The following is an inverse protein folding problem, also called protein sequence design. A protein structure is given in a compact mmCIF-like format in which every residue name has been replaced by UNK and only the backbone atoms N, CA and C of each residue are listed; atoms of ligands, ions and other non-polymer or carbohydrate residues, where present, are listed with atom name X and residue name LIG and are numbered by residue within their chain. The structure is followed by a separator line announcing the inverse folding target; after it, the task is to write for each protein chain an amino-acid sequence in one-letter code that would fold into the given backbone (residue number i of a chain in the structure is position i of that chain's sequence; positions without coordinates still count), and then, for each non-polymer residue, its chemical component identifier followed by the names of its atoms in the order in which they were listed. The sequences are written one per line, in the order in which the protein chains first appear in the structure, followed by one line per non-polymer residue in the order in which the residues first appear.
data_IF_964591423372
#
_entry.id   IF_964591423372
#
_cell.length_a   1.000
_cell.length_b   1.000
_cell.length_c   1.000
_cell.angle_alpha   90.00
_cell.angle_beta   90.00
_cell.angle_gamma   90.00
#
_symmetry.space_group_name_H-M   'P 1'
#
loop_
_entity.id
_entity.type
_entity.pdbx_description
1 polymer ?
#
# COMPACT_ATOMS: atom_id res chain seq x y z
N UNK A 1 64.57 -7.58 -2.65
CA UNK A 1 64.25 -6.34 -3.09
C UNK A 1 63.49 -6.10 -4.57
N UNK A 2 62.30 -6.46 -4.55
CA UNK A 2 61.42 -6.08 -5.69
C UNK A 2 60.14 -5.75 -5.35
N UNK A 3 59.82 -4.93 -5.41
CA UNK A 3 58.00 -3.76 -5.48
C UNK A 3 57.47 -4.47 -6.64
N UNK A 4 56.18 -4.73 -6.05
CA UNK A 4 54.64 -5.45 -6.64
C UNK A 4 53.40 -5.04 -6.40
N UNK A 5 53.40 -3.83 -7.16
CA UNK A 5 51.85 -3.19 -7.32
C UNK A 5 50.79 -3.40 -6.58
N UNK A 6 50.22 -2.66 -5.73
CA UNK A 6 49.31 -2.97 -5.17
C UNK A 6 47.84 -2.11 -6.13
N UNK A 7 47.45 -3.09 -6.85
CA UNK A 7 46.09 -3.25 -7.28
C UNK A 7 44.62 -2.50 -6.38
N UNK A 8 44.25 -0.93 -6.92
CA UNK A 8 42.82 -0.68 -6.47
C UNK A 8 42.16 -1.91 -6.43
N UNK A 9 41.61 -2.33 -5.21
CA UNK A 9 40.27 -3.06 -4.90
C UNK A 9 39.03 -2.29 -5.79
N UNK A 10 38.06 -2.99 -6.22
CA UNK A 10 37.15 -2.48 -7.15
C UNK A 10 35.86 -2.31 -5.41
N UNK A 11 35.38 -0.93 -6.31
CA UNK A 11 33.93 -0.31 -5.52
C UNK A 11 33.08 -1.56 -5.16
N UNK A 12 32.43 -1.07 -4.17
CA UNK A 12 31.24 -2.34 -3.85
C UNK A 12 30.04 -2.09 -4.69
N UNK A 13 29.20 -3.21 -5.16
CA UNK A 13 28.15 -2.89 -5.71
C UNK A 13 27.13 -2.36 -4.67
N UNK A 14 26.40 -1.16 -5.39
CA UNK A 14 25.41 -0.22 -4.47
C UNK A 14 23.92 -1.23 -3.83
N UNK A 15 23.54 -1.00 -2.82
CA UNK A 15 22.53 -1.79 -2.47
C UNK A 15 21.12 -2.16 -3.11
N UNK A 16 21.41 -1.36 -4.82
CA UNK A 16 19.56 -1.41 -4.93
C UNK A 16 19.64 -2.56 -6.28
N UNK A 17 18.88 -3.56 -5.52
CA UNK A 17 18.47 -4.48 -6.31
C UNK A 17 19.59 -5.13 -7.93
N UNK A 18 20.39 -5.89 -8.66
CA UNK A 18 20.10 -5.85 -9.88
C UNK A 18 19.05 -6.83 -10.17
N UNK A 19 18.01 -6.25 -11.11
CA UNK A 19 17.38 -7.34 -12.13
C UNK A 19 17.62 -8.81 -12.06
N UNK A 20 16.64 -10.02 -11.67
CA UNK A 20 16.99 -11.10 -11.85
C UNK A 20 17.06 -11.62 -13.27
N UNK A 21 18.61 -12.25 -13.92
CA UNK A 21 18.77 -12.74 -15.15
C UNK A 21 17.40 -13.45 -15.55
N UNK A 22 17.19 -12.56 -16.89
CA UNK A 22 16.16 -13.74 -17.86
C UNK A 22 16.78 -14.84 -18.63
N UNK A 23 16.24 -15.86 -17.55
CA UNK A 23 16.22 -17.03 -17.61
C UNK A 23 14.64 -18.08 -17.37
N UNK A 24 14.02 -18.05 -18.43
CA UNK A 24 13.11 -19.70 -18.61
C UNK A 24 12.06 -19.10 -17.98
N UNK A 25 11.46 -17.67 -18.27
CA UNK A 25 9.82 -17.31 -18.23
C UNK A 25 9.49 -18.25 -19.20
N UNK A 26 7.67 -18.63 -18.96
CA UNK A 26 7.32 -19.10 -19.99
C UNK A 26 6.56 -18.31 -20.89
N UNK A 27 6.61 -18.49 -22.29
CA UNK A 27 6.06 -17.46 -22.99
C UNK A 27 5.04 -16.45 -22.37
N UNK A 28 4.00 -17.42 -22.16
CA UNK A 28 2.81 -15.94 -21.22
C UNK A 28 2.99 -15.23 -20.23
N UNK A 29 4.74 -15.17 -19.99
CA UNK A 29 4.96 -13.84 -19.14
C UNK A 29 5.19 -12.20 -19.47
N UNK A 30 4.87 -12.70 -20.86
CA UNK A 30 4.98 -11.07 -21.35
C UNK A 30 3.83 -10.47 -20.95
N UNK A 31 3.20 -9.71 -20.30
CA UNK A 31 2.47 -8.79 -20.00
C UNK A 31 1.39 -7.98 -20.89
N UNK A 32 0.67 -8.56 -21.17
CA UNK A 32 0.03 -8.15 -22.11
C UNK A 32 -0.39 -6.40 -23.04
N UNK A 33 -0.14 -5.72 -21.67
CA UNK A 33 -0.09 -4.50 -21.82
C UNK A 33 0.98 -3.85 -22.48
N UNK A 34 2.25 -4.06 -22.52
CA UNK A 34 3.42 -3.95 -23.06
C UNK A 34 3.23 -3.99 -24.57
N UNK A 35 3.04 -5.66 -25.26
CA UNK A 35 2.81 -5.50 -26.73
C UNK A 35 1.48 -4.14 -26.72
N UNK A 36 0.61 -4.87 -26.10
CA UNK A 36 -0.80 -3.97 -26.81
C UNK A 36 -0.36 -2.30 -26.92
N UNK A 37 0.23 -1.45 -25.74
CA UNK A 37 0.81 -0.19 -26.04
C UNK A 37 1.46 -0.07 -27.51
N UNK A 38 2.70 -0.67 -27.24
CA UNK A 38 3.05 -1.00 -29.22
C UNK A 38 2.26 -1.02 -29.67
N UNK A 39 1.80 -1.98 -29.95
CA UNK A 39 0.71 -2.19 -31.17
C UNK A 39 -0.83 -1.35 -31.35
N UNK A 40 -0.85 -0.87 -30.22
CA UNK A 40 -2.05 0.05 -30.80
C UNK A 40 -1.61 1.96 -30.28
N UNK A 41 -0.25 1.99 -29.81
CA UNK A 41 -0.15 3.67 -29.37
C UNK A 41 1.25 3.91 -30.73
N UNK A 42 1.94 2.65 -31.34
CA UNK A 42 2.92 2.92 -31.97
C UNK A 42 2.07 3.06 -33.99
N UNK A 43 0.94 2.14 -33.78
CA UNK A 43 -0.07 2.13 -35.33
C UNK A 43 -0.96 3.53 -35.19
N UNK A 44 -0.98 4.55 -34.18
CA UNK A 44 -1.93 5.85 -34.42
C UNK A 44 -2.74 5.39 -33.94
N UNK A 45 -3.71 6.52 -33.08
CA UNK A 45 -4.94 6.38 -32.46
C UNK A 45 -5.48 7.72 -33.24
N UNK A 46 -6.72 7.61 -34.12
CA UNK A 46 -7.79 8.71 -33.90
C UNK A 46 -8.99 8.68 -33.54
N UNK A 47 -9.42 10.24 -32.69
CA UNK A 47 -10.65 10.35 -32.23
C UNK A 47 -11.76 9.60 -33.49
N UNK A 48 -12.96 8.89 -32.58
CA UNK A 48 -14.06 8.26 -33.68
C UNK A 48 -15.11 9.88 -33.89
N UNK A 49 -15.39 10.08 -35.17
CA UNK A 49 -15.55 10.88 -35.66
C UNK A 49 -17.81 11.40 -35.20
N UNK A 50 -18.28 10.24 -34.71
CA UNK A 50 -19.47 10.10 -34.27
C UNK A 50 -19.13 9.84 -32.85
N UNK A 51 -18.06 9.37 -32.50
CA UNK A 51 -18.24 9.36 -30.67
C UNK A 51 -16.76 9.97 -30.26
N UNK A 52 -16.73 11.56 -29.75
CA UNK A 52 -15.60 11.58 -28.87
C UNK A 52 -15.06 10.83 -27.84
N UNK A 53 -16.07 10.02 -27.53
CA UNK A 53 -15.76 8.79 -26.27
C UNK A 53 -14.43 7.95 -26.66
N UNK A 54 -14.67 7.53 -27.91
CA UNK A 54 -14.04 6.38 -28.70
C UNK A 54 -12.85 6.68 -29.56
N UNK A 55 -11.66 5.93 -29.88
CA UNK A 55 -10.30 6.20 -29.79
C UNK A 55 -10.90 4.83 -31.15
N UNK A 56 -10.12 5.33 -32.35
CA UNK A 56 -10.21 3.89 -33.38
C UNK A 56 -8.27 4.15 -33.33
N UNK A 57 -7.99 2.69 -33.59
CA UNK A 57 -6.73 2.22 -33.82
C UNK A 57 -6.77 1.21 -34.28
N UNK A 58 -5.70 0.14 -35.12
CA UNK A 58 -5.27 -0.22 -36.10
C UNK A 58 -6.22 -0.56 -37.50
N UNK A 59 -6.05 1.15 -37.93
CA UNK A 59 -6.24 1.23 -39.42
C UNK A 59 -8.21 1.51 -39.18
N UNK A 60 -8.50 1.71 -38.12
CA UNK A 60 -9.58 1.89 -37.74
C UNK A 60 -10.60 0.92 -37.87
N UNK A 61 -9.99 -0.28 -37.56
CA UNK A 61 -10.42 -1.92 -37.33
C UNK A 61 -10.89 -1.68 -35.99
N UNK A 62 -10.45 -1.37 -34.92
CA UNK A 62 -10.87 -1.06 -33.47
C UNK A 62 -10.97 0.12 -33.16
N UNK A 63 -12.41 -0.05 -32.22
CA UNK A 63 -12.90 1.05 -31.16
C UNK A 63 -12.05 1.13 -30.23
N UNK A 64 -11.50 1.81 -29.05
CA UNK A 64 -11.50 1.64 -28.09
C UNK A 64 -11.63 2.89 -27.15
N UNK A 65 -12.78 2.56 -26.05
CA UNK A 65 -13.10 3.51 -25.38
C UNK A 65 -13.08 3.44 -23.60
N UNK A 66 -12.84 4.79 -23.20
CA UNK A 66 -12.54 4.85 -21.87
C UNK A 66 -13.92 4.42 -20.82
N UNK A 67 -13.32 3.50 -19.90
CA UNK A 67 -14.12 3.51 -18.76
C UNK A 67 -14.29 4.42 -17.85
N UNK A 68 -15.46 5.04 -17.01
CA UNK A 68 -15.40 6.26 -16.37
C UNK A 68 -15.01 5.52 -14.54
N UNK A 69 -13.45 6.10 -14.49
CA UNK A 69 -12.74 5.38 -13.81
C UNK A 69 -13.60 6.26 -12.09
N UNK A 70 -14.84 6.36 -11.77
CA UNK A 70 -15.53 6.53 -10.42
C UNK A 70 -16.50 5.43 -10.48
N UNK A 71 -16.41 4.79 -11.88
CA UNK A 71 -17.60 3.25 -11.42
C UNK A 71 -16.59 2.24 -12.12
N UNK A 72 -15.61 2.17 -12.79
CA UNK A 72 -14.36 1.23 -13.02
C UNK A 72 -13.28 1.61 -12.00
N UNK A 73 -13.14 1.31 -10.85
CA UNK A 73 -12.00 1.78 -10.16
C UNK A 73 -11.22 1.37 -10.05
N UNK A 74 -10.01 1.75 -9.49
CA UNK A 74 -9.00 1.31 -9.46
C UNK A 74 -8.35 1.45 -7.59
N UNK A 75 -7.22 0.77 -7.56
CA UNK A 75 -7.16 0.96 -5.68
C UNK A 75 -6.76 2.53 -5.69
N UNK A 76 -6.45 3.34 -6.29
CA UNK A 76 -6.08 4.54 -6.50
C UNK A 76 -7.70 5.60 -5.82
N UNK A 77 -8.23 4.79 -6.83
CA UNK A 77 -10.01 5.68 -7.36
C UNK A 77 -10.48 5.23 -5.54
N UNK A 78 -10.62 3.79 -5.41
CA UNK A 78 -11.34 3.31 -4.83
C UNK A 78 -10.97 3.28 -3.05
N UNK A 79 -9.78 3.40 -3.01
CA UNK A 79 -8.83 3.48 -2.01
C UNK A 79 -8.89 4.80 -1.30
N UNK A 80 -7.89 5.16 -2.27
CA UNK A 80 -7.14 6.65 -1.93
C UNK A 80 -8.08 7.89 -1.97
N UNK A 81 -8.69 8.03 -2.91
CA UNK A 81 -9.99 8.96 -2.91
C UNK A 81 -11.04 8.94 -2.62
N UNK A 82 -11.17 7.42 -2.08
CA UNK A 82 -12.36 6.97 -1.71
C UNK A 82 -13.36 8.61 -1.21
N UNK A 83 -13.19 9.33 0.05
CA UNK A 83 -14.03 10.25 0.47
C UNK A 83 -14.26 10.99 -1.12
N UNK A 84 -13.36 11.66 -1.97
CA UNK A 84 -13.89 11.73 -3.28
C UNK A 84 -14.67 11.37 -4.53
N UNK A 85 -14.83 10.17 -4.05
CA UNK A 85 -15.48 9.57 -4.91
C UNK A 85 -16.92 9.26 -4.47
N UNK A 86 -16.48 9.04 -3.01
CA UNK A 86 -18.22 9.05 -2.45
C UNK A 86 -18.75 10.31 -2.25
N UNK A 87 -18.00 11.68 -2.30
CA UNK A 87 -19.11 13.00 -1.96
C UNK A 87 -19.51 13.18 -3.62
N UNK A 88 -19.01 12.73 -4.86
CA UNK A 88 -19.68 12.45 -5.74
C UNK A 88 -20.82 11.53 -6.26
N UNK A 89 -21.52 10.33 -5.08
CA UNK A 89 -22.16 9.48 -5.21
C UNK A 89 -22.31 8.81 -5.87
N UNK A 90 -21.49 8.39 -6.51
CA UNK A 90 -20.85 7.48 -8.10
C UNK A 90 -20.93 6.15 -7.22
N UNK A 91 -21.34 4.95 -7.46
CA UNK A 91 -21.54 3.46 -7.18
C UNK A 91 -19.91 3.28 -7.59
N UNK A 92 -19.35 2.55 -7.02
CA UNK A 92 -18.09 1.85 -8.19
C UNK A 92 -18.99 0.21 -8.72
N UNK A 93 -18.70 0.12 -9.40
CA UNK A 93 -19.19 -1.25 -10.34
C UNK A 93 -18.16 -1.72 -10.47
N UNK A 94 -16.88 -1.33 -10.68
CA UNK A 94 -15.66 -2.48 -10.22
C UNK A 94 -14.53 -2.12 -9.63
N UNK A 95 -13.73 -3.09 -9.12
CA UNK A 95 -12.86 -2.72 -8.34
C UNK A 95 -11.69 -3.29 -9.10
N UNK A 96 -10.54 -2.65 -9.67
CA UNK A 96 -8.91 -3.50 -10.35
C UNK A 96 -7.92 -2.96 -9.31
N UNK A 97 -7.49 -3.66 -8.66
CA UNK A 97 -6.28 -3.51 -7.78
C UNK A 97 -5.09 -3.24 -8.76
N UNK A 98 -4.87 -2.62 -10.10
CA UNK A 98 -3.88 -1.73 -10.52
C UNK A 98 -3.37 -0.74 -9.84
N UNK A 99 -1.72 -0.25 -10.26
CA UNK A 99 -1.15 0.30 -9.37
C UNK A 99 -0.85 0.38 -7.99
N UNK A 100 -0.58 -1.02 -7.34
CA UNK A 100 -0.47 -1.53 -5.97
C UNK A 100 0.97 -1.69 -6.06
N UNK A 101 1.54 -0.91 -7.21
CA UNK A 101 3.26 -1.54 -7.23
C UNK A 101 3.75 -2.92 -6.76
N UNK A 102 4.69 -3.52 -7.77
CA UNK A 102 5.00 -5.04 -8.11
C UNK A 102 3.78 -5.92 -8.47
N UNK A 103 4.10 -7.13 -8.23
CA UNK A 103 3.19 -8.62 -9.38
C UNK A 103 3.10 -9.34 -8.28
N UNK A 104 3.09 -9.06 -7.13
CA UNK A 104 2.22 -10.50 -6.35
C UNK A 104 0.85 -9.96 -6.30
N UNK A 105 0.44 -11.67 -6.49
CA UNK A 105 -0.74 -12.12 -5.69
C UNK A 105 -1.07 -11.58 -4.49
N UNK A 106 -0.61 -11.64 -3.78
CA UNK A 106 -0.95 -11.95 -2.52
C UNK A 106 -1.47 -10.23 -1.34
N UNK A 107 -0.57 -9.69 -2.52
CA UNK A 107 -0.54 -7.96 -2.37
C UNK A 107 -1.76 -7.77 -3.28
N UNK A 108 -2.95 -8.07 -4.47
CA UNK A 108 -3.52 -7.71 -4.67
C UNK A 108 -5.08 -8.34 -3.51
N UNK A 109 -4.24 -9.73 -3.12
CA UNK A 109 -5.37 -10.50 -2.13
C UNK A 109 -5.45 -8.96 -0.84
N UNK A 110 -4.39 -8.67 -0.91
CA UNK A 110 -4.55 -8.16 0.69
C UNK A 110 -5.00 -6.71 0.85
N UNK A 111 -4.92 -5.83 -0.59
CA UNK A 111 -6.11 -4.77 -0.63
C UNK A 111 -7.30 -4.82 -0.96
N UNK A 112 -8.01 -6.19 -1.01
CA UNK A 112 -9.26 -6.64 -0.98
C UNK A 112 -9.96 -6.89 -0.05
N UNK A 113 -8.88 -7.64 1.26
CA UNK A 113 -9.04 -7.65 2.44
C UNK A 113 -9.50 -6.44 3.01
N UNK A 114 -8.53 -5.59 3.36
CA UNK A 114 -8.32 -4.43 3.36
C UNK A 114 -9.76 -3.70 3.67
N UNK A 115 -10.69 -4.11 2.34
CA UNK A 115 -11.89 -3.40 1.90
C UNK A 115 -12.75 -3.92 2.35
N UNK A 116 -12.49 -5.86 3.01
CA UNK A 116 -13.48 -6.52 3.35
C UNK A 116 -14.00 -7.11 2.30
N UNK A 117 -13.72 -6.86 0.98
CA UNK A 117 -14.47 -7.74 -0.32
C UNK A 117 -13.77 -9.03 -0.54
N UNK A 118 -12.42 -9.55 0.29
CA UNK A 118 -12.59 -10.78 -0.10
C UNK A 118 -13.24 -11.32 1.18
N UNK A 119 -13.24 -13.00 0.33
CA UNK A 119 -14.08 -13.32 1.00
C UNK A 119 -12.93 -14.92 1.51
N UNK A 120 -12.62 -15.05 2.83
CA UNK A 120 -11.76 -15.95 3.31
C UNK A 120 -12.64 -16.85 3.82
N UNK A 121 -12.01 -18.13 4.50
CA UNK A 121 -12.93 -18.70 5.18
C UNK A 121 -13.11 -18.75 6.37
N UNK A 122 -14.01 -19.31 7.40
CA UNK A 122 -14.51 -18.69 8.67
C UNK A 122 -13.18 -19.11 9.77
N UNK A 123 -12.15 -20.16 9.24
CA UNK A 123 -11.29 -20.35 9.76
C UNK A 123 -10.36 -18.91 9.89
N UNK A 124 -10.43 -18.26 9.00
CA UNK A 124 -9.64 -17.08 9.19
C UNK A 124 -10.06 -15.94 10.00
N UNK A 125 -11.12 -16.04 10.54
CA UNK A 125 -11.52 -14.96 11.38
C UNK A 125 -11.45 -15.14 12.99
N UNK A 126 -10.92 -16.52 12.84
CA UNK A 126 -10.87 -17.05 14.52
C UNK A 126 -9.07 -16.92 14.52
N UNK A 127 -9.29 -16.96 16.50
CA UNK A 127 -7.63 -16.82 16.68
C UNK A 127 -7.74 -15.79 18.09
N UNK A 128 -6.35 -15.33 18.13
CA UNK A 128 -6.13 -14.39 19.39
C UNK A 128 -5.28 -13.51 18.84
N UNK A 129 -5.95 -12.10 18.98
CA UNK A 129 -5.29 -10.78 18.07
C UNK A 129 -4.86 -10.17 18.81
N UNK A 130 -3.82 -9.16 18.38
CA UNK A 130 -3.27 -7.86 19.33
C UNK A 130 -3.53 -7.01 18.21
N UNK A 131 -3.93 -5.69 18.31
CA UNK A 131 -4.11 -4.83 17.84
C UNK A 131 -2.88 -3.70 18.79
N UNK A 132 -2.00 -2.69 18.19
CA UNK A 132 -1.53 -1.94 18.69
C UNK A 132 -1.41 -0.81 17.68
N UNK A 133 -1.94 0.35 19.57
CA UNK A 133 -2.09 1.32 19.12
C UNK A 133 -0.89 2.31 18.42
N UNK A 134 -1.05 3.25 17.34
CA UNK A 134 0.25 3.85 17.31
C UNK A 134 0.40 5.21 17.64
N UNK A 135 1.42 6.38 17.96
CA UNK A 135 1.18 7.81 18.58
C UNK A 135 1.92 8.08 17.45
N UNK A 136 2.13 9.61 17.54
CA UNK A 136 2.93 10.51 16.70
C UNK A 136 2.20 11.70 17.20
N UNK A 137 3.87 12.69 17.17
CA UNK A 137 3.68 13.84 17.87
C UNK A 137 2.35 14.89 17.19
N UNK A 138 1.33 16.09 17.50
CA UNK A 138 0.88 16.55 16.85
C UNK A 138 1.29 17.39 15.23
N UNK A 139 2.43 17.92 15.94
CA UNK A 139 3.75 18.36 14.29
C UNK A 139 3.42 17.31 13.56
N UNK A 140 3.89 16.27 13.74
CA UNK A 140 4.03 15.04 12.45
C UNK A 140 2.36 15.08 12.09
N UNK A 141 1.39 14.88 12.70
CA UNK A 141 0.05 14.97 12.19
C UNK A 141 0.16 16.14 11.02
N UNK A 142 0.50 17.09 11.65
CA UNK A 142 -0.16 18.02 10.39
C UNK A 142 1.39 18.11 8.93
N UNK A 143 2.36 18.09 9.46
CA UNK A 143 3.77 17.73 8.55
C UNK A 143 3.62 16.37 7.37
N UNK A 144 3.00 15.52 8.30
CA UNK A 144 3.09 14.55 7.02
C UNK A 144 4.61 13.89 6.84
N UNK A 145 4.80 13.41 5.43
CA UNK A 145 5.83 13.19 4.68
C UNK A 145 6.53 11.74 5.71
N UNK A 146 8.15 11.75 5.12
CA UNK A 146 8.51 10.34 5.85
C UNK A 146 8.96 9.92 6.93
N UNK A 147 8.61 11.50 7.49
CA UNK A 147 9.65 11.52 8.93
C UNK A 147 8.05 10.69 9.97
N UNK A 148 6.60 11.54 9.65
CA UNK A 148 5.79 10.38 10.12
C UNK A 148 5.47 9.20 9.68
N UNK A 149 5.86 8.68 8.78
CA UNK A 149 6.38 7.50 8.40
C UNK A 149 7.21 6.45 9.13
N UNK A 150 8.36 7.09 9.57
CA UNK A 150 9.21 6.58 9.77
C UNK A 150 9.15 6.13 11.30
N UNK A 151 8.24 7.14 12.42
CA UNK A 151 7.97 6.96 13.26
C UNK A 151 6.70 5.92 13.53
N UNK A 152 5.47 5.87 12.53
CA UNK A 152 4.68 4.65 12.86
C UNK A 152 5.53 3.47 12.55
N UNK A 153 6.24 3.36 11.49
CA UNK A 153 6.73 2.05 11.12
C UNK A 153 7.64 1.68 12.22
N UNK A 154 8.61 2.24 13.23
CA UNK A 154 9.40 2.12 13.90
C UNK A 154 8.49 1.37 15.40
N UNK A 155 7.24 2.01 15.53
CA UNK A 155 6.03 1.35 16.24
C UNK A 155 5.58 0.23 15.90
N UNK A 156 5.51 -0.15 14.03
CA UNK A 156 5.40 -1.37 14.04
C UNK A 156 6.05 -2.58 13.97
N UNK A 157 7.34 -1.88 13.90
CA UNK A 157 8.59 -3.17 14.62
C UNK A 157 8.42 -3.66 16.39
N UNK A 158 7.90 -2.61 16.92
CA UNK A 158 7.69 -2.93 18.53
C UNK A 158 6.09 -3.70 18.56
N UNK A 159 5.06 -3.93 17.69
CA UNK A 159 4.16 -4.34 17.55
C UNK A 159 3.91 -6.07 17.35
N UNK A 160 5.23 -5.80 15.95
CA UNK A 160 5.74 -7.40 15.83
C UNK A 160 6.46 -8.29 16.58
N UNK A 161 7.53 -7.83 17.70
CA UNK A 161 7.64 -8.19 18.79
C UNK A 161 7.13 -8.82 19.25
N UNK A 162 6.01 -7.67 19.72
CA UNK A 162 4.61 -8.50 20.74
C UNK A 162 4.10 -9.25 20.18
N UNK A 163 3.61 -9.40 19.39
CA UNK A 163 2.62 -9.96 18.63
C UNK A 163 3.06 -11.91 18.48
N UNK A 164 4.35 -11.68 18.32
CA UNK A 164 5.43 -12.70 18.38
C UNK A 164 5.47 -13.06 20.18
N UNK A 165 6.19 -12.06 21.06
CA UNK A 165 5.90 -13.10 22.48
C UNK A 165 5.12 -13.14 22.92
N UNK A 166 3.25 -13.09 22.40
CA UNK A 166 2.44 -13.27 23.26
C UNK A 166 1.68 -14.09 22.59
N UNK A 167 2.40 -14.84 21.33
CA UNK A 167 1.72 -15.42 20.42
C UNK A 167 0.32 -15.07 19.93
N UNK A 168 0.46 -14.07 19.50
CA UNK A 168 -0.86 -13.58 18.84
C UNK A 168 -0.79 -12.88 17.40
N UNK A 169 -1.87 -12.88 16.41
CA UNK A 169 -1.80 -12.22 15.18
C UNK A 169 -1.72 -10.95 15.41
N UNK A 170 -0.90 -10.21 14.89
CA UNK A 170 -1.11 -8.90 14.58
C UNK A 170 -1.77 -8.58 13.43
N UNK A 171 -2.99 -7.59 14.11
CA UNK A 171 -3.51 -6.79 13.40
C UNK A 171 -2.76 -5.45 12.86
N UNK A 172 -2.37 -5.12 11.94
CA UNK A 172 -1.47 -3.89 11.46
C UNK A 172 -2.07 -2.86 11.82
N UNK A 173 -0.94 -1.96 12.32
CA UNK A 173 -1.65 -0.73 12.21
C UNK A 173 -1.99 0.43 11.06
N UNK A 174 -3.19 1.02 11.02
CA UNK A 174 -2.99 2.14 9.99
C UNK A 174 -2.03 3.23 9.46
N UNK A 175 -1.08 3.28 8.78
CA UNK A 175 -0.63 4.43 8.51
C UNK A 175 -1.35 5.44 7.83
N UNK A 176 -0.95 6.69 8.38
CA UNK A 176 -1.48 8.24 8.38
C UNK A 176 -0.05 8.89 7.45
N UNK A 177 -0.76 9.62 6.60
CA UNK A 177 -0.21 9.92 5.14
C UNK A 177 -0.01 11.52 5.67
N UNK A 178 -0.41 12.20 6.59
CA UNK A 178 -0.42 13.81 7.04
C UNK A 178 -0.75 14.58 5.59
N UNK A 179 -0.91 15.60 5.56
CA UNK A 179 -1.23 16.56 4.72
C UNK A 179 -0.58 17.23 3.45
N UNK A 180 1.03 17.17 4.19
CA UNK A 180 1.73 17.03 3.01
C UNK A 180 2.17 16.01 1.45
N UNK A 181 2.23 16.62 0.71
CA UNK A 181 2.37 15.95 -0.94
C UNK A 181 3.42 15.26 -1.02
N UNK A 182 4.21 14.01 -1.36
CA UNK A 182 5.28 13.14 -1.99
C UNK A 182 5.52 12.62 -1.17
N UNK A 183 4.88 11.97 0.11
CA UNK A 183 5.24 10.51 1.03
C UNK A 183 5.26 9.79 0.16
N UNK A 184 4.33 9.39 -0.91
CA UNK A 184 3.96 8.09 -1.87
C UNK A 184 4.63 7.90 -3.12
N UNK A 185 5.09 7.20 -3.36
CA UNK A 185 6.11 6.51 -4.97
C UNK A 185 4.73 6.52 -5.80
N UNK A 186 3.86 6.52 -6.04
CA UNK A 186 2.30 6.81 -6.78
C UNK A 186 1.78 8.21 -6.79
N UNK A 187 1.81 8.82 -5.14
CA UNK A 187 1.82 10.09 -5.31
C UNK A 187 2.59 11.22 -6.49
N UNK A 188 3.65 10.57 -5.89
CA UNK A 188 4.94 11.41 -6.85
C UNK A 188 4.84 11.10 -8.38
N UNK A 189 4.70 10.05 -8.58
CA UNK A 189 4.34 9.84 -9.98
C UNK A 189 2.86 10.54 -10.77
N UNK A 190 1.83 10.52 -10.14
CA UNK A 190 0.25 11.23 -10.27
C UNK A 190 0.92 12.71 -10.58
N UNK A 191 1.20 13.33 -9.44
CA UNK A 191 2.03 14.39 -9.51
C UNK A 191 3.04 14.80 -10.24
N UNK A 192 3.72 14.01 -10.86
CA UNK A 192 4.44 14.63 -12.06
C UNK A 192 3.87 14.34 -13.47
N UNK A 193 2.37 13.62 -13.26
CA UNK A 193 1.59 13.44 -14.66
C UNK A 193 0.91 14.41 -14.76
N UNK A 194 0.73 15.24 -13.28
CA UNK A 194 -0.70 16.24 -13.30
C UNK A 194 0.10 17.90 -13.68
N UNK A 195 1.68 17.57 -12.69
CA UNK A 195 2.64 18.85 -13.47
C UNK A 195 2.86 18.75 -15.03
N UNK A 196 2.67 17.66 -15.28
CA UNK A 196 3.28 17.41 -17.01
C UNK A 196 1.74 17.99 -17.73
N UNK A 197 0.48 17.55 -17.29
CA UNK A 197 -0.06 18.09 -17.58
C UNK A 197 -1.05 19.53 -17.10
N UNK A 198 0.16 20.49 -16.68
CA UNK A 198 -0.34 21.90 -16.09
C UNK A 198 -1.36 21.90 -15.30
N UNK A 199 -1.58 20.53 -14.72
CA UNK A 199 -2.80 20.48 -13.77
C UNK A 199 -2.20 20.77 -12.33
N UNK A 200 -2.90 22.03 -11.65
CA UNK A 200 -2.37 22.16 -9.78
C UNK A 200 -2.68 20.78 -8.77
N UNK A 201 -1.08 20.30 -9.16
CA UNK A 201 -0.70 19.45 -8.13
C UNK A 201 -1.19 19.61 -6.77
N UNK A 202 -1.20 20.98 -5.93
CA UNK A 202 -1.78 21.29 -4.48
C UNK A 202 -2.96 21.09 -4.53
N UNK A 203 -4.13 20.97 -5.33
CA UNK A 203 -5.51 20.28 -5.52
C UNK A 203 -5.64 19.25 -5.29
N UNK A 204 -4.64 18.01 -5.06
CA UNK A 204 -5.17 16.57 -5.14
C UNK A 204 -4.43 16.12 -3.31
N UNK A 205 -5.67 16.19 -2.62
CA UNK A 205 -5.59 16.56 -1.23
C UNK A 205 -5.04 14.56 -1.14
N UNK A 206 -4.13 14.41 0.12
CA UNK A 206 -4.01 13.21 0.20
C UNK A 206 -4.38 12.39 1.47
N UNK A 207 -4.71 11.16 1.19
CA UNK A 207 -5.68 10.24 1.70
C UNK A 207 -5.20 10.20 3.25
N UNK A 208 -6.91 10.40 3.80
CA UNK A 208 -5.91 10.07 5.82
C UNK A 208 -5.25 9.06 6.24
N UNK A 209 -5.67 7.85 5.15
CA UNK A 209 -5.56 6.07 4.69
C UNK A 209 -4.17 6.11 4.10
N UNK A 210 -3.19 5.68 4.35
CA UNK A 210 -2.15 5.25 3.19
C UNK A 210 -2.08 4.06 3.74
N UNK A 211 -2.05 3.89 2.14
CA UNK A 211 -1.92 2.34 1.34
C UNK A 211 -0.77 1.48 2.06
N UNK A 212 -0.96 0.58 3.50
CA UNK A 212 0.08 -0.53 3.85
C UNK A 212 0.50 -0.88 3.18
N UNK A 213 0.18 -1.56 1.84
CA UNK A 213 0.93 -2.17 0.99
C UNK A 213 1.96 -2.08 0.04
N UNK A 214 1.96 -0.42 0.34
CA UNK A 214 3.54 0.18 -0.10
C UNK A 214 4.97 0.36 0.73
N UNK A 215 4.73 -0.27 1.98
CA UNK A 215 5.42 -0.11 3.55
C UNK A 215 5.81 -1.69 3.65
N UNK A 216 4.56 -2.58 3.55
CA UNK A 216 4.46 -3.70 4.69
C UNK A 216 4.62 -5.02 3.02
N UNK A 217 5.30 -5.79 2.86
CA UNK A 217 5.37 -6.96 2.22
C UNK A 217 4.65 -7.98 2.88
N UNK A 218 2.94 -8.30 2.58
CA UNK A 218 2.29 -9.70 3.10
C UNK A 218 2.98 -10.39 2.77
N UNK A 219 3.39 -10.97 1.55
CA UNK A 219 4.10 -12.20 0.94
C UNK A 219 5.91 -12.38 2.10
N UNK A 220 6.51 -11.38 1.89
CA UNK A 220 7.56 -11.78 3.11
C UNK A 220 7.44 -11.87 4.00
N UNK A 221 6.35 -10.95 4.96
CA UNK A 221 5.83 -11.66 5.89
C UNK A 221 5.51 -13.15 6.26
N UNK A 222 4.77 -13.11 5.42
CA UNK A 222 3.94 -14.82 5.96
C UNK A 222 4.98 -15.50 5.32
N UNK A 223 5.58 -15.36 4.08
CA UNK A 223 7.34 -16.39 4.02
C UNK A 223 7.94 -16.31 5.71
N UNK A 224 8.31 -15.33 6.10
CA UNK A 224 8.93 -15.33 7.54
C UNK A 224 8.12 -15.72 8.61
N UNK A 225 7.26 -15.77 8.34
CA UNK A 225 5.69 -17.13 9.33
C UNK A 225 5.28 -15.84 10.16
N UNK A 226 5.28 -14.79 10.20
CA UNK A 226 4.63 -13.38 11.08
C UNK A 226 3.00 -13.50 10.51
N UNK A 227 2.48 -14.54 11.31
CA UNK A 227 0.91 -14.04 11.71
C UNK A 227 0.32 -12.69 11.82
N UNK A 228 -0.65 -12.02 10.78
CA UNK A 228 -1.18 -10.97 10.71
C UNK A 228 -2.30 -10.87 10.12
N UNK A 229 -3.54 -10.00 10.02
CA UNK A 229 -4.48 -9.50 9.68
C UNK A 229 -4.45 -7.76 9.16
N UNK A 230 -5.12 -7.62 8.50
CA UNK A 230 -5.25 -6.11 7.81
C UNK A 230 -5.87 -5.23 8.68
N UNK A 231 -5.83 -4.05 8.69
CA UNK A 231 -5.83 -3.10 9.56
C UNK A 231 -7.27 -2.52 10.40
N UNK A 232 -8.31 -3.16 9.27
CA UNK A 232 -9.92 -3.06 9.59
C UNK A 232 -10.01 -4.57 10.02
N UNK A 233 -9.29 -5.58 10.60
CA UNK A 233 -9.90 -6.65 10.05
C UNK A 233 -10.88 -6.86 10.95
N UNK A 234 -9.98 -6.73 12.18
CA UNK A 234 -11.40 -6.15 13.71
C UNK A 234 -12.77 -6.40 13.69
N UNK A 235 -12.89 -4.77 12.52
CA UNK A 235 -14.22 -4.48 11.78
C UNK A 235 -15.00 -5.12 10.81
N UNK A 236 -14.20 -6.11 10.68
CA UNK A 236 -15.18 -6.47 9.38
C UNK A 236 -16.63 -8.01 10.15
N UNK A 237 -17.26 -7.61 9.91
CA UNK A 237 -18.96 -8.23 10.53
C UNK A 237 -18.67 -9.73 10.19
N UNK A 238 -17.72 -10.09 9.52
CA UNK A 238 -17.33 -11.54 9.86
C UNK A 238 -16.61 -12.48 10.64
N UNK A 239 -15.77 -11.35 11.74
CA UNK A 239 -15.34 -11.51 13.13
C UNK A 239 -16.45 -12.18 13.91
N UNK A 240 -16.02 -13.27 14.79
CA UNK A 240 -17.03 -13.72 15.52
C UNK A 240 -16.91 -12.74 16.36
N UNK A 241 -18.33 -12.97 17.37
CA UNK A 241 -18.96 -11.89 18.66
C UNK A 241 -17.72 -12.63 19.67
N UNK A 242 -17.63 -13.88 19.68
CA UNK A 242 -16.68 -14.50 21.37
C UNK A 242 -15.37 -14.08 20.72
N UNK A 243 -14.87 -13.30 19.52
CA UNK A 243 -13.58 -12.75 19.49
C UNK A 243 -13.85 -11.01 19.91
N UNK A 244 -14.99 -10.43 19.46
CA UNK A 244 -15.05 -8.92 19.21
C UNK A 244 -15.42 -8.49 20.82
N UNK A 245 -16.24 -10.04 21.62
CA UNK A 245 -16.58 -9.37 23.02
C UNK A 245 -15.06 -9.34 23.71
N UNK A 246 -14.45 -10.09 23.47
CA UNK A 246 -13.60 -10.09 24.31
C UNK A 246 -11.97 -10.19 24.17
N UNK A 247 -12.19 -8.71 24.80
CA UNK A 247 -11.09 -7.40 24.82
C UNK A 247 -10.72 -7.50 26.10
N UNK A 248 -8.89 -6.70 26.19
CA UNK A 248 -7.99 -6.79 27.12
C UNK A 248 -7.60 -5.59 26.80
N UNK A 249 -6.90 -4.93 27.82
CA UNK A 249 -6.14 -3.60 27.28
C UNK A 249 -4.78 -3.46 27.58
N UNK A 250 -3.89 -3.52 27.57
CA UNK A 250 -2.58 -3.17 28.13
C UNK A 250 -1.71 -2.18 27.89
N UNK A 251 -0.78 -1.45 28.73
CA UNK A 251 -0.02 -0.45 28.02
C UNK A 251 1.17 -0.84 28.65
N UNK A 252 2.37 -1.02 27.32
CA UNK A 252 3.69 -1.13 27.11
C UNK A 252 4.61 0.11 27.95
N UNK A 253 5.01 0.00 28.98
CA UNK A 253 5.83 1.11 29.83
C UNK A 253 7.66 0.85 30.21
N UNK A 254 8.37 1.86 29.43
CA UNK A 254 9.54 1.67 29.77
C UNK A 254 9.73 1.68 31.52
N UNK A 255 10.94 0.50 31.52
CA UNK A 255 11.31 0.36 32.74
C UNK A 255 11.81 1.50 33.67
N UNK A 256 12.39 2.56 33.09
CA UNK A 256 12.90 3.97 33.60
C UNK A 256 11.74 5.29 34.27
N UNK A 257 10.50 4.23 33.75
CA UNK A 257 9.28 4.99 34.41
C UNK A 257 8.57 4.91 35.27
N UNK A 258 8.56 3.71 35.87
CA UNK A 258 8.53 2.65 36.58
C UNK A 258 9.20 3.41 37.94
N UNK A 259 10.28 3.85 38.58
CA UNK A 259 10.51 4.36 39.72
C UNK A 259 9.59 5.57 40.22
N UNK A 260 8.38 5.17 41.36
CA UNK A 260 7.87 6.08 42.55
C UNK A 260 6.62 5.67 41.61
N UNK A 261 5.74 5.22 42.68
CA UNK A 261 3.69 4.89 42.86
C UNK A 261 3.79 3.77 41.34
N UNK A 262 2.75 3.44 41.73
CA UNK A 262 2.01 2.29 40.70
C UNK A 262 1.20 3.36 40.08
N UNK A 263 1.22 2.25 38.45
CA UNK A 263 0.73 2.73 37.68
C UNK A 263 0.37 3.88 36.78
N UNK A 264 1.62 4.66 36.46
CA UNK A 264 1.99 5.88 35.68
C UNK A 264 2.77 5.73 34.82
N UNK A 265 2.09 4.99 33.80
CA UNK A 265 2.51 4.82 32.03
C UNK A 265 2.11 6.45 31.63
N UNK A 266 3.23 7.25 31.27
CA UNK A 266 3.14 8.29 31.12
C UNK A 266 2.59 8.44 29.88
N UNK A 267 1.58 9.23 29.92
CA UNK A 267 0.66 9.82 28.91
C UNK A 267 1.88 11.21 28.13
N UNK A 268 2.40 10.95 26.49
CA UNK A 268 2.87 12.19 26.45
C UNK A 268 1.82 12.57 25.49
N UNK A 269 1.19 13.71 25.96
CA UNK A 269 0.04 15.05 25.42
C UNK A 269 0.51 15.43 24.19
#
# INVERSE_FOLDING_TARGET
ARLAELRAHPVRKSWWGGAPGKAGAPALAAWDQDPINKLVIQRGMVVDPLDRQLVRTFERTLSLGILPMLQFTTAFTYFIHRERRESLGVPPYSLHAIFAHGKEAARKQFIFREEQLWHDPPSYYEGRFLEFETSWPPRLKQEGGFELIAVQLRQFEVAVKLASLLDRTLVLPRLRCGERTMAYPCYAWYHRAMAYFGLNFAKVPMPEVCPLYYWFSAQQAEQKGLKFREPNFLTNPRVPQHISASVATARVCHPRAATHSAGSCGGAG
#
